data_IF_962255379864
#
_entry.id   IF_962255379864
#
_cell.length_a   1.000
_cell.length_b   1.000
_cell.length_c   1.000
_cell.angle_alpha   90.00
_cell.angle_beta   90.00
_cell.angle_gamma   90.00
#
_symmetry.space_group_name_H-M   'P 1'
#
loop_
_entity.id
_entity.type
_entity.pdbx_description
1 polymer ?
#
# COMPACT_ATOMS: atom_id res chain seq x y z
N UNK A 1 -5.75 1.46 -4.72
CA UNK A 1 -4.21 2.53 -4.94
C UNK A 1 -4.91 3.24 -6.45
N UNK A 2 -6.28 3.73 -6.28
CA UNK A 2 -6.88 4.57 -7.61
C UNK A 2 -5.66 5.54 -8.16
N UNK A 3 -5.32 6.54 -8.01
CA UNK A 3 -4.42 7.03 -8.15
C UNK A 3 -3.16 6.71 -8.89
N UNK A 4 -2.23 6.21 -7.84
CA UNK A 4 -1.34 5.62 -8.76
C UNK A 4 -1.18 4.13 -9.72
N UNK A 5 -2.34 3.74 -9.68
CA UNK A 5 -2.73 2.75 -10.95
C UNK A 5 -3.11 3.50 -12.40
N UNK A 6 -3.59 4.74 -12.02
CA UNK A 6 -4.04 5.72 -12.98
C UNK A 6 -3.17 6.21 -13.55
N UNK A 7 -1.97 6.76 -12.71
CA UNK A 7 -0.21 7.43 -12.86
C UNK A 7 0.26 5.77 -13.88
N UNK A 8 0.33 5.09 -13.71
CA UNK A 8 0.89 3.66 -14.50
C UNK A 8 1.95 3.35 -13.76
N UNK A 9 2.39 4.01 -12.21
CA UNK A 9 3.33 3.76 -11.50
C UNK A 9 3.49 2.19 -10.90
N UNK A 10 5.23 2.18 -11.16
CA UNK A 10 5.09 0.20 -11.00
C UNK A 10 4.73 -0.25 -9.37
N UNK A 11 4.41 0.14 -8.41
CA UNK A 11 4.27 0.62 -6.74
C UNK A 11 3.63 1.64 -5.91
N UNK A 12 3.95 0.99 -4.91
CA UNK A 12 3.84 2.14 -4.09
C UNK A 12 4.79 1.49 -2.36
N UNK A 13 5.54 2.38 -1.97
CA UNK A 13 6.37 2.59 -0.65
C UNK A 13 6.04 2.75 0.32
N UNK A 14 6.20 2.36 1.59
CA UNK A 14 5.28 2.87 2.75
C UNK A 14 6.82 2.91 4.11
N UNK A 15 6.62 3.75 4.96
CA UNK A 15 7.85 3.90 5.77
C UNK A 15 7.00 4.41 6.56
N UNK A 16 7.17 3.59 8.37
CA UNK A 16 7.56 2.14 8.37
C UNK A 16 6.62 1.35 8.96
N UNK A 17 6.97 -0.16 9.84
CA UNK A 17 6.32 -1.01 9.71
C UNK A 17 5.24 -1.18 10.85
N UNK A 18 6.81 -0.52 12.17
CA UNK A 18 6.15 -0.18 13.20
C UNK A 18 5.19 0.61 13.57
N UNK A 19 4.39 1.50 12.23
CA UNK A 19 3.24 1.87 12.42
C UNK A 19 2.60 1.63 11.95
N UNK A 20 2.32 0.45 11.58
CA UNK A 20 0.81 -0.29 11.13
C UNK A 20 0.46 -0.89 12.37
N UNK A 21 -0.74 -1.59 12.19
CA UNK A 21 -1.27 -2.79 13.11
C UNK A 21 -0.52 -4.26 13.20
N UNK A 22 -0.96 -4.46 14.26
CA UNK A 22 -0.40 -5.80 14.29
C UNK A 22 -0.77 -6.87 13.29
N UNK A 23 -2.26 -6.94 12.46
CA UNK A 23 -3.32 -7.29 11.75
C UNK A 23 -2.28 -6.90 10.17
N UNK A 24 -1.42 -5.78 10.11
CA UNK A 24 -0.99 -5.20 8.57
C UNK A 24 -1.86 -4.62 7.88
N UNK A 25 -2.54 -4.12 8.19
CA UNK A 25 -4.30 -3.24 8.00
C UNK A 25 -3.60 -2.26 6.58
N UNK A 26 -2.36 -1.58 6.86
CA UNK A 26 -1.94 0.05 5.78
C UNK A 26 -1.13 -1.08 4.65
N UNK A 27 -0.67 -2.33 5.41
CA UNK A 27 0.60 -3.06 4.11
C UNK A 27 -0.52 -3.59 3.45
N UNK A 28 -1.46 -4.66 3.85
CA UNK A 28 -2.70 -4.81 3.08
C UNK A 28 -3.69 -4.21 2.36
N UNK A 29 -3.78 -3.08 2.36
CA UNK A 29 -4.93 -2.13 2.04
C UNK A 29 -3.90 -1.44 0.78
N UNK A 30 -2.48 -1.05 1.26
CA UNK A 30 -1.08 -1.31 -0.22
C UNK A 30 -1.41 -2.56 -1.11
N UNK A 31 -1.27 -3.46 -0.58
CA UNK A 31 -1.56 -4.91 -1.47
C UNK A 31 -2.68 -5.00 -2.17
N UNK A 32 -4.02 -5.19 -1.46
CA UNK A 32 -4.99 -5.18 -2.31
C UNK A 32 -5.42 -4.04 -3.03
N UNK A 33 -4.63 -3.30 -2.95
CA UNK A 33 -5.58 -1.85 -4.06
C UNK A 33 -3.95 -1.54 -4.90
N UNK A 34 -3.22 -2.79 -4.97
CA UNK A 34 -2.23 -2.52 -5.76
C UNK A 34 -2.64 -3.80 -7.27
N UNK A 35 -3.27 -4.67 -6.65
CA UNK A 35 -3.64 -5.89 -7.24
C UNK A 35 -5.06 -5.09 -8.05
#
# INVERSE_FOLDING_TARGET
>A
MTWAKGQGLGGASFWEFSGDTANGELVGAINSGLK
#
